data_IF_141528609463
#
_entry.id   IF_141528609463
#
_cell.length_a   1.000
_cell.length_b   1.000
_cell.length_c   1.000
_cell.angle_alpha   90.00
_cell.angle_beta   90.00
_cell.angle_gamma   90.00
#
_symmetry.space_group_name_H-M   'P 1'
#
loop_
_entity.id
_entity.type
_entity.pdbx_description
1 polymer ?
#
# COMPACT_ATOMS: atom_id res chain seq x y z
N UNK A 1 62.60 -33.93 10.13
CA UNK A 1 62.47 -32.68 10.70
C UNK A 1 60.69 -32.74 9.53
N UNK A 2 61.18 -32.47 8.16
CA UNK A 2 60.22 -32.12 6.74
C UNK A 2 58.60 -32.57 7.51
N UNK A 3 59.21 -34.01 7.29
CA UNK A 3 57.57 -34.95 7.81
C UNK A 3 56.30 -34.40 8.56
N UNK A 4 56.62 -33.68 9.96
CA UNK A 4 56.51 -33.10 10.60
C UNK A 4 55.21 -31.90 10.32
N UNK A 5 56.46 -31.13 9.76
CA UNK A 5 55.81 -29.64 8.77
C UNK A 5 54.43 -29.89 7.43
N UNK A 6 54.72 -31.30 6.87
CA UNK A 6 53.78 -31.31 6.04
C UNK A 6 52.16 -32.27 6.75
N UNK A 7 52.20 -32.67 7.61
CA UNK A 7 51.33 -33.09 8.58
C UNK A 7 50.77 -31.71 8.99
N UNK A 8 50.76 -30.90 10.00
CA UNK A 8 50.80 -29.66 10.03
C UNK A 8 49.99 -28.66 9.09
N UNK A 9 50.36 -28.71 8.02
CA UNK A 9 49.71 -28.53 6.94
C UNK A 9 48.67 -28.31 6.22
N UNK A 10 48.79 -29.92 6.46
CA UNK A 10 47.88 -31.08 5.51
C UNK A 10 46.14 -30.46 6.82
N UNK A 11 47.04 -30.47 8.14
CA UNK A 11 45.78 -30.14 9.42
C UNK A 11 45.37 -29.37 9.12
N UNK A 12 45.85 -28.08 9.23
CA UNK A 12 45.09 -26.47 9.31
C UNK A 12 44.44 -26.29 7.95
N UNK A 13 44.97 -26.93 7.17
CA UNK A 13 44.14 -26.70 6.04
C UNK A 13 42.72 -27.49 5.68
N UNK A 14 42.49 -28.76 6.34
CA UNK A 14 41.30 -29.71 6.66
C UNK A 14 40.59 -28.81 7.55
N UNK A 15 40.99 -28.46 8.62
CA UNK A 15 40.30 -27.61 9.50
C UNK A 15 39.96 -26.14 8.80
N UNK A 16 40.63 -25.40 8.06
CA UNK A 16 40.46 -24.26 8.09
C UNK A 16 39.09 -24.36 6.63
N UNK A 17 38.63 -25.57 5.37
CA UNK A 17 37.51 -25.80 5.14
C UNK A 17 36.50 -25.96 5.50
N UNK A 18 36.64 -26.44 7.14
CA UNK A 18 35.56 -27.36 7.68
C UNK A 18 35.35 -26.15 8.67
N UNK A 19 35.98 -24.90 8.70
CA UNK A 19 35.16 -24.09 9.34
C UNK A 19 35.15 -22.89 8.20
N UNK A 20 35.08 -22.84 6.95
CA UNK A 20 34.73 -22.11 6.18
C UNK A 20 33.17 -22.99 5.66
N UNK A 21 32.97 -24.08 5.72
CA UNK A 21 31.56 -25.06 5.92
C UNK A 21 30.91 -24.71 6.54
N UNK A 22 31.44 -24.06 8.02
CA UNK A 22 30.31 -23.98 8.99
C UNK A 22 29.92 -22.57 8.57
N UNK A 23 30.58 -21.41 8.37
CA UNK A 23 30.47 -19.97 8.00
C UNK A 23 29.18 -19.84 6.83
N UNK A 24 29.02 -20.73 6.23
CA UNK A 24 28.23 -21.18 4.85
C UNK A 24 26.51 -21.67 5.45
N UNK A 25 26.66 -22.00 7.14
CA UNK A 25 25.45 -22.26 7.37
C UNK A 25 24.78 -21.02 8.34
N UNK A 26 24.78 -19.69 8.20
CA UNK A 26 23.57 -18.70 8.42
C UNK A 26 22.32 -19.56 7.96
N UNK A 27 21.75 -19.84 9.02
CA UNK A 27 20.39 -20.14 8.43
C UNK A 27 19.67 -18.61 8.63
N UNK A 28 19.55 -18.03 7.72
CA UNK A 28 18.61 -16.96 7.05
C UNK A 28 17.24 -17.82 7.64
N UNK A 29 17.10 -17.53 9.13
CA UNK A 29 15.48 -17.58 9.41
C UNK A 29 14.62 -16.80 8.15
N UNK A 30 13.79 -17.44 7.67
CA UNK A 30 12.79 -16.86 6.61
C UNK A 30 12.38 -15.90 7.62
N UNK A 31 12.19 -14.75 7.59
CA UNK A 31 11.44 -13.06 8.54
C UNK A 31 10.26 -13.71 8.26
N UNK A 32 9.44 -13.88 8.95
CA UNK A 32 8.26 -14.53 8.74
C UNK A 32 7.82 -12.90 8.84
N UNK A 33 6.73 -13.01 7.76
CA UNK A 33 6.26 -10.95 8.30
C UNK A 33 5.35 -11.49 9.78
N UNK A 34 4.92 -10.73 10.12
CA UNK A 34 4.45 -9.79 11.40
C UNK A 34 2.90 -9.22 10.71
N UNK A 35 2.21 -9.48 11.48
CA UNK A 35 0.51 -8.99 11.53
C UNK A 35 1.04 -7.33 11.91
N UNK A 36 0.43 -6.80 11.41
CA UNK A 36 0.36 -5.39 11.66
C UNK A 36 -0.27 -5.18 13.37
N UNK A 37 0.61 -4.21 13.90
CA UNK A 37 0.17 -3.97 15.52
C UNK A 37 -0.59 -3.46 15.89
N UNK A 38 -1.40 -2.66 15.38
CA UNK A 38 -2.91 -2.36 15.16
C UNK A 38 -3.89 -1.83 14.24
N UNK A 39 -4.93 -1.96 14.85
CA UNK A 39 -6.21 -1.71 13.59
C UNK A 39 -6.04 -0.53 13.07
N UNK A 40 -5.86 0.68 14.21
CA UNK A 40 -6.44 2.12 13.63
C UNK A 40 -5.18 2.99 14.36
N UNK A 41 -4.29 2.73 14.62
CA UNK A 41 -2.89 3.44 15.68
C UNK A 41 -1.65 3.20 15.16
N UNK A 42 -0.87 3.01 13.65
CA UNK A 42 0.43 2.36 14.09
C UNK A 42 1.18 3.23 12.93
N UNK A 43 2.49 2.98 12.88
CA UNK A 43 3.71 3.42 11.74
C UNK A 43 3.24 2.28 10.73
N UNK A 44 3.26 2.38 9.26
CA UNK A 44 3.37 1.85 8.37
C UNK A 44 4.12 2.24 7.19
N UNK A 45 5.18 0.97 7.04
CA UNK A 45 6.46 1.41 6.29
C UNK A 45 5.84 1.27 4.53
N UNK A 46 6.28 2.09 3.80
CA UNK A 46 5.47 2.32 2.32
C UNK A 46 7.25 1.71 1.85
N UNK A 47 6.83 0.71 0.85
CA UNK A 47 7.95 0.14 0.37
C UNK A 47 9.02 1.15 -1.09
N UNK A 48 8.89 1.79 -1.15
CA UNK A 48 8.70 3.08 -1.81
C UNK A 48 9.45 4.31 -1.32
N UNK A 49 9.02 4.06 0.22
CA UNK A 49 9.48 4.99 1.07
C UNK A 49 8.26 6.32 1.39
N UNK A 50 8.13 6.63 2.20
CA UNK A 50 7.24 8.17 1.98
C UNK A 50 7.41 9.17 1.47
N UNK A 51 6.91 9.99 1.33
CA UNK A 51 7.12 11.16 0.92
C UNK A 51 7.23 12.53 1.42
N UNK A 52 5.89 12.20 2.86
CA UNK A 52 5.75 13.25 3.79
C UNK A 52 6.40 12.11 5.46
N UNK A 53 7.68 11.98 5.28
CA UNK A 53 8.27 11.47 6.22
C UNK A 53 8.44 12.49 7.66
N UNK A 54 7.25 12.72 8.13
CA UNK A 54 7.21 13.31 9.56
C UNK A 54 7.11 12.33 10.71
N UNK A 55 7.41 11.15 10.83
CA UNK A 55 7.48 9.99 11.62
C UNK A 55 8.64 9.75 12.20
N UNK A 56 9.03 9.27 13.31
CA UNK A 56 10.47 8.91 14.16
C UNK A 56 10.95 7.61 13.12
N UNK A 57 10.10 7.45 12.32
CA UNK A 57 10.25 5.91 11.23
C UNK A 57 10.86 6.17 9.95
N UNK A 58 11.82 6.36 9.62
CA UNK A 58 11.84 7.13 8.28
C UNK A 58 11.47 6.08 7.27
N UNK A 59 10.78 6.93 6.12
CA UNK A 59 10.33 6.13 5.01
C UNK A 59 8.70 5.42 5.32
N UNK A 60 7.94 5.87 7.03
CA UNK A 60 6.70 5.54 6.88
C UNK A 60 5.44 6.52 7.15
N UNK A 61 3.99 6.16 7.33
CA UNK A 61 3.26 7.25 7.21
C UNK A 61 3.00 6.74 8.78
N UNK A 62 2.61 7.58 9.64
CA UNK A 62 1.39 6.90 10.76
C UNK A 62 -0.17 6.90 10.47
N UNK A 63 -0.34 5.69 10.09
CA UNK A 63 -2.03 5.42 10.35
C UNK A 63 -2.55 6.02 11.59
N UNK A 64 -3.52 7.08 11.36
CA UNK A 64 -4.25 7.19 12.59
C UNK A 64 -5.34 7.26 12.05
N UNK A 65 -6.33 6.13 12.16
CA UNK A 65 -7.58 5.95 11.88
C UNK A 65 -8.59 6.26 13.03
N UNK A 66 -8.07 6.97 13.49
CA UNK A 66 -9.56 7.83 14.86
C UNK A 66 -9.71 8.72 14.62
N UNK A 67 -11.28 8.53 13.55
CA UNK A 67 -11.94 9.84 13.91
C UNK A 67 -12.52 10.14 12.15
N UNK A 68 -10.80 9.58 10.91
CA UNK A 68 -12.11 9.41 9.56
C UNK A 68 -12.50 8.84 9.47
N UNK A 69 -13.36 8.70 8.05
CA UNK A 69 -14.59 7.96 7.90
C UNK A 69 -14.52 7.20 6.76
N UNK A 70 -15.12 6.19 6.51
CA UNK A 70 -15.39 5.09 5.20
C UNK A 70 -15.94 5.78 4.25
N UNK A 71 -16.66 6.72 4.34
CA UNK A 71 -18.06 7.35 3.22
C UNK A 71 -17.08 8.53 2.20
N UNK A 72 -15.83 8.69 2.42
CA UNK A 72 -14.79 10.51 1.54
C UNK A 72 -13.99 9.37 0.45
N UNK A 73 -13.43 8.17 1.01
CA UNK A 73 -12.27 7.90 -0.01
C UNK A 73 -12.59 6.62 -0.62
N UNK A 74 -13.24 6.33 -1.95
CA UNK A 74 -13.12 5.36 -3.21
C UNK A 74 -12.70 4.68 -4.03
N UNK A 75 -12.45 3.56 -4.12
CA UNK A 75 -12.00 2.91 -5.37
C UNK A 75 -13.00 2.81 -6.40
N UNK A 76 -12.52 3.16 -8.01
CA UNK A 76 -13.58 2.82 -8.86
C UNK A 76 -13.20 3.20 -10.08
N UNK A 77 -13.16 2.44 -11.49
CA UNK A 77 -12.81 2.10 -12.62
C UNK A 77 -13.87 3.42 -13.57
N UNK A 78 -14.63 3.93 -12.39
CA UNK A 78 -15.74 4.92 -13.99
C UNK A 78 -15.29 5.97 -13.05
N UNK A 79 -14.07 7.28 -12.78
CA UNK A 79 -14.62 8.62 -11.59
C UNK A 79 -15.46 9.46 -12.03
N UNK A 80 -16.18 9.73 -13.36
CA UNK A 80 -17.26 10.50 -13.87
C UNK A 80 -18.41 10.02 -13.23
N UNK A 81 -18.70 8.44 -13.75
CA UNK A 81 -20.39 8.13 -13.27
C UNK A 81 -20.37 7.41 -11.88
N UNK A 82 -19.35 6.89 -11.46
CA UNK A 82 -19.58 6.22 -10.29
C UNK A 82 -18.08 6.66 -8.69
N UNK A 83 -18.22 7.98 -9.06
CA UNK A 83 -17.08 8.48 -8.01
C UNK A 83 -17.35 8.38 -6.62
N UNK A 84 -18.39 7.52 -5.93
CA UNK A 84 -18.57 7.00 -4.78
C UNK A 84 -18.32 5.09 -4.81
N UNK A 85 -17.54 5.20 -5.92
CA UNK A 85 -16.79 3.81 -5.97
C UNK A 85 -17.61 2.63 -5.95
N UNK A 86 -17.30 1.30 -6.52
CA UNK A 86 -17.63 0.11 -6.55
C UNK A 86 -16.62 -1.04 -6.29
N UNK A 87 -17.71 -1.95 -6.03
CA UNK A 87 -16.85 -3.32 -5.71
C UNK A 87 -16.68 -4.05 -7.29
N UNK A 88 -15.35 -3.48 -7.45
CA UNK A 88 -14.82 -4.71 -8.85
C UNK A 88 -13.99 -6.00 -8.60
N UNK A 89 -14.26 -6.83 -8.99
CA UNK A 89 -13.69 -8.29 -9.14
C UNK A 89 -12.94 -8.31 -11.13
N UNK A 90 -11.93 -8.41 -11.00
CA UNK A 90 -11.12 -8.21 -12.45
C UNK A 90 -10.59 -9.81 -12.61
N UNK A 91 -10.54 -9.64 -13.79
CA UNK A 91 -9.63 -11.18 -14.02
C UNK A 91 -8.72 -11.02 -15.39
N UNK A 92 -8.33 -9.53 -15.51
CA UNK A 92 -7.50 -9.12 -16.52
C UNK A 92 -6.07 -8.77 -15.71
N UNK A 93 -5.05 -9.62 -16.07
CA UNK A 93 -3.56 -8.97 -15.37
C UNK A 93 -3.14 -7.78 -15.79
N UNK A 94 -3.74 -6.85 -16.38
CA UNK A 94 -3.35 -5.29 -16.87
C UNK A 94 -4.53 -4.49 -17.00
N UNK A 95 -4.98 -3.72 -15.74
CA UNK A 95 -6.06 -2.33 -15.76
C UNK A 95 -6.00 -0.99 -15.36
N UNK A 96 -6.80 -0.40 -14.97
CA UNK A 96 -6.51 0.97 -14.28
C UNK A 96 -7.76 0.88 -13.19
N UNK A 97 -7.82 1.45 -12.25
CA UNK A 97 -8.51 2.18 -11.20
C UNK A 97 -8.58 3.19 -10.70
N UNK A 98 -8.97 4.43 -10.33
CA UNK A 98 -8.85 5.62 -9.79
C UNK A 98 -9.19 5.43 -8.16
N UNK A 99 -8.74 6.13 -7.43
CA UNK A 99 -8.88 6.52 -6.45
C UNK A 99 -9.82 8.13 -6.14
N UNK A 100 -10.62 7.61 -6.09
CA UNK A 100 -11.82 9.26 -5.71
C UNK A 100 -11.87 9.67 -4.39
N UNK A 101 -12.21 11.00 -4.07
CA UNK A 101 -12.68 11.85 -3.00
C UNK A 101 -14.24 12.14 -3.13
N UNK A 102 -14.92 11.97 -2.32
CA UNK A 102 -16.39 12.91 -2.40
C UNK A 102 -16.92 13.28 -0.48
N UNK A 103 -15.86 13.52 -0.02
CA UNK A 103 -15.56 13.78 0.97
C UNK A 103 -15.91 15.13 0.80
N UNK A 104 -16.23 16.03 2.19
CA UNK A 104 -16.61 17.63 2.93
C UNK A 104 -15.58 18.26 2.22
N UNK A 105 -14.12 18.06 2.87
CA UNK A 105 -13.01 18.65 2.86
C UNK A 105 -12.39 18.63 0.99
N UNK A 106 -12.71 17.44 0.46
CA UNK A 106 -13.06 17.62 -0.84
C UNK A 106 -11.13 17.16 -1.38
N UNK A 107 -9.97 17.29 -0.55
CA UNK A 107 -8.74 16.67 -1.27
C UNK A 107 -8.06 16.02 -0.36
N UNK A 108 -7.05 15.35 -0.44
CA UNK A 108 -6.17 14.70 0.36
C UNK A 108 -4.82 14.99 0.00
N UNK A 109 -3.66 15.83 0.88
CA UNK A 109 -2.24 15.52 0.12
C UNK A 109 -1.46 14.66 -0.47
N UNK A 110 -1.63 13.47 0.14
CA UNK A 110 -1.20 12.19 -0.39
C UNK A 110 -1.38 10.81 -0.49
N UNK A 111 -1.88 9.73 -1.41
CA UNK A 111 -2.73 8.56 -1.26
C UNK A 111 -1.73 7.87 -1.17
N UNK A 112 -2.33 6.45 -0.66
CA UNK A 112 -1.00 5.18 -0.54
C UNK A 112 -1.84 4.08 -0.82
N UNK A 113 -1.63 3.34 -1.75
CA UNK A 113 -2.26 1.99 -2.17
C UNK A 113 -1.39 0.86 -1.07
N UNK A 114 -2.27 0.28 -0.75
CA UNK A 114 -1.90 -1.42 -0.01
C UNK A 114 -2.78 -2.73 -1.17
N UNK A 115 -1.55 -2.96 -1.33
CA UNK A 115 -1.46 -4.08 -2.07
C UNK A 115 -1.92 -5.47 -1.06
N UNK A 116 -3.09 -6.63 -1.10
CA UNK A 116 -2.69 -7.65 -0.85
C UNK A 116 -2.82 -8.52 -1.07
N UNK A 117 -2.19 -10.04 -1.06
CA UNK A 117 -1.58 -11.00 -1.29
C UNK A 117 -2.18 -12.29 -0.80
N UNK A 118 -2.84 -12.94 -1.20
CA UNK A 118 -3.38 -14.53 -0.49
C UNK A 118 -3.07 -15.38 -1.43
N UNK A 119 -2.57 -16.39 -0.64
CA UNK A 119 -1.93 -17.59 -1.55
C UNK A 119 -0.86 -17.89 -1.85
N UNK A 120 -0.21 -18.58 -2.61
CA UNK A 120 1.22 -18.83 -3.26
C UNK A 120 1.22 -17.99 -4.51
N UNK A 121 2.03 -16.90 -4.80
CA UNK A 121 2.37 -16.75 -6.18
C UNK A 121 3.43 -17.20 -7.23
N UNK A 122 3.01 -16.98 -8.12
CA UNK A 122 3.91 -17.60 -9.01
C UNK A 122 5.49 -17.07 -8.89
N UNK A 123 6.43 -17.74 -9.24
CA UNK A 123 8.04 -17.36 -9.27
C UNK A 123 8.68 -16.37 -9.66
N UNK A 124 7.89 -16.61 -10.92
CA UNK A 124 8.30 -14.62 -11.18
C UNK A 124 7.20 -13.74 -11.30
N UNK A 125 6.53 -13.56 -10.12
CA UNK A 125 5.59 -12.75 -9.52
C UNK A 125 5.78 -11.60 -9.64
N UNK A 126 5.74 -10.64 -9.88
CA UNK A 126 5.56 -9.17 -10.49
C UNK A 126 4.33 -7.95 -9.88
N UNK A 127 4.29 -7.15 -9.44
CA UNK A 127 3.23 -5.81 -9.89
C UNK A 127 4.02 -4.80 -9.97
N UNK A 128 3.63 -4.48 -11.09
CA UNK A 128 4.09 -3.19 -11.57
C UNK A 128 2.83 -2.39 -11.39
N UNK A 129 3.24 -0.91 -10.59
CA UNK A 129 2.09 0.08 -10.24
C UNK A 129 2.75 1.44 -10.70
N UNK A 130 1.78 2.10 -11.62
CA UNK A 130 2.11 3.27 -11.78
C UNK A 130 0.85 4.61 -11.29
N UNK A 131 1.39 5.75 -11.24
CA UNK A 131 -0.04 6.56 -10.84
C UNK A 131 0.47 7.75 -11.25
N UNK A 132 -0.68 8.74 -10.82
CA UNK A 132 -0.96 9.56 -12.12
C UNK A 132 -1.96 11.03 -11.24
N UNK A 133 -1.95 11.75 -10.71
CA UNK A 133 -2.89 12.78 -9.44
C UNK A 133 -2.34 13.86 -9.91
N UNK A 134 -2.56 14.94 -8.60
CA UNK A 134 -2.17 15.89 -8.09
C UNK A 134 -1.24 15.71 -7.39
N UNK A 135 -0.41 17.10 -7.53
CA UNK A 135 0.27 17.39 -6.10
C UNK A 135 0.44 19.18 -6.00
N UNK A 136 0.94 19.29 -4.90
CA UNK A 136 1.28 20.35 -4.01
C UNK A 136 1.97 20.63 -2.60
N UNK A 137 2.38 21.91 -2.48
CA UNK A 137 2.84 22.22 -1.34
C UNK A 137 2.24 22.03 -0.27
N UNK A 138 1.58 21.19 0.74
CA UNK A 138 0.64 21.14 1.91
C UNK A 138 0.18 22.54 2.54
N UNK A 139 -0.74 23.01 2.86
CA UNK A 139 -1.11 23.94 3.78
C UNK A 139 -0.82 24.14 4.98
N UNK A 140 -0.21 24.56 5.95
CA UNK A 140 -0.43 24.41 7.43
C UNK A 140 -1.56 24.21 8.29
N UNK A 141 -2.56 25.07 8.02
CA UNK A 141 -3.96 25.35 8.70
C UNK A 141 -4.70 24.49 8.10
N UNK A 142 -4.79 23.54 6.62
CA UNK A 142 -5.32 22.57 6.34
C UNK A 142 -6.55 23.24 5.62
N UNK A 143 -6.26 24.56 5.09
CA UNK A 143 -6.98 25.26 4.29
C UNK A 143 -7.21 24.47 2.74
N UNK A 144 -7.60 25.10 1.54
CA UNK A 144 -7.43 24.55 0.36
C UNK A 144 -6.36 25.28 -0.17
N UNK A 145 -5.44 24.62 -0.74
CA UNK A 145 -4.45 24.66 -1.65
C UNK A 145 -4.73 25.78 -2.59
N UNK A 146 -3.92 26.66 -2.75
CA UNK A 146 -3.92 27.54 -3.92
C UNK A 146 -3.68 27.07 -5.19
N UNK A 147 -4.52 27.45 -6.37
CA UNK A 147 -4.84 27.12 -7.40
C UNK A 147 -3.63 26.87 -8.41
N UNK A 148 -2.66 28.15 -7.56
CA UNK A 148 -1.49 28.52 -8.57
C UNK A 148 -0.75 27.19 -8.33
N UNK A 149 -0.43 26.96 -7.26
CA UNK A 149 0.44 25.97 -6.67
C UNK A 149 0.16 24.05 -6.95
N UNK A 150 -1.22 23.85 -7.60
CA UNK A 150 -1.83 22.57 -8.00
C UNK A 150 -1.41 22.37 -9.36
N UNK A 151 -0.62 21.29 -9.59
CA UNK A 151 0.06 20.44 -10.82
C UNK A 151 -0.78 19.30 -10.51
N UNK A 152 -0.69 19.39 -12.16
CA UNK A 152 -1.07 17.09 -12.07
C UNK A 152 0.13 16.32 -13.17
N UNK A 153 0.27 15.28 -12.30
CA UNK A 153 1.52 14.83 -12.93
C UNK A 153 1.55 13.56 -12.58
N UNK A 154 2.40 12.58 -13.10
CA UNK A 154 3.16 11.25 -12.81
C UNK A 154 3.36 11.28 -11.34
N UNK A 155 2.96 10.00 -10.69
CA UNK A 155 3.09 10.09 -8.63
C UNK A 155 4.14 9.07 -8.96
N UNK A 156 4.08 7.59 -9.62
CA UNK A 156 5.34 6.57 -9.12
C UNK A 156 4.76 5.64 -10.53
N UNK A 157 6.25 4.84 -10.31
CA UNK A 157 6.30 3.72 -11.52
C UNK A 157 7.03 2.76 -10.57
N UNK A 158 6.41 1.56 -9.77
CA UNK A 158 7.29 0.38 -8.57
C UNK A 158 6.85 -0.35 -9.31
N UNK A 159 7.77 -1.47 -9.00
CA UNK A 159 7.62 -2.67 -9.33
C UNK A 159 7.45 -3.68 -8.08
N UNK A 160 6.58 -4.02 -7.68
CA UNK A 160 6.40 -5.09 -6.22
C UNK A 160 6.75 -6.47 -6.55
N UNK A 161 8.03 -7.18 -5.52
CA UNK A 161 7.79 -8.49 -5.99
C UNK A 161 7.47 -9.39 -4.88
N UNK A 162 7.47 -10.56 -4.96
CA UNK A 162 7.22 -11.31 -3.64
C UNK A 162 8.04 -10.92 -2.11
N UNK A 163 8.85 -10.13 -2.48
CA UNK A 163 9.74 -9.86 -1.21
C UNK A 163 9.02 -8.37 -0.42
N UNK A 164 8.12 -7.56 -1.27
CA UNK A 164 7.65 -6.68 -1.02
C UNK A 164 6.19 -6.99 -0.02
N UNK A 165 5.78 -8.25 0.18
CA UNK A 165 5.23 -8.70 0.68
C UNK A 165 5.77 -9.60 2.23
N UNK A 166 7.04 -9.66 3.01
CA UNK A 166 7.36 -10.24 3.96
C UNK A 166 7.30 -9.22 5.08
N UNK A 167 6.81 -8.05 5.20
CA UNK A 167 6.87 -7.42 6.27
C UNK A 167 5.63 -7.13 7.11
N UNK A 168 4.42 -7.58 6.34
CA UNK A 168 3.08 -7.18 7.06
C UNK A 168 2.10 -8.43 6.20
N UNK A 169 1.83 -9.09 7.93
CA UNK A 169 0.93 -10.20 7.60
C UNK A 169 1.32 -12.01 8.18
N UNK A 170 1.14 -12.82 8.04
CA UNK A 170 -0.41 -12.99 7.18
C UNK A 170 -1.34 -12.93 8.42
N UNK A 171 -2.46 -11.82 7.69
CA UNK A 171 -3.51 -11.26 8.41
C UNK A 171 -4.60 -11.17 7.86
N UNK A 172 -5.92 -11.20 8.55
CA UNK A 172 -7.30 -11.38 7.40
C UNK A 172 -8.19 -10.13 7.84
N UNK A 173 -6.89 -8.87 8.11
CA UNK A 173 -8.06 -7.93 8.27
C UNK A 173 -7.16 -6.46 7.54
N UNK A 174 -7.76 -5.43 7.31
CA UNK A 174 -6.70 -4.36 6.92
C UNK A 174 -6.78 -3.15 8.43
N UNK A 175 -5.53 -2.29 8.42
CA UNK A 175 -6.36 -0.93 9.05
C UNK A 175 -7.31 0.19 8.68
N UNK A 176 -8.22 0.27 9.40
CA UNK A 176 -9.52 0.78 9.34
C UNK A 176 -9.52 1.67 10.66
N UNK A 177 -10.84 2.65 10.16
CA UNK A 177 -11.13 3.68 11.27
C UNK A 177 -12.62 2.80 12.28
N UNK A 178 -12.91 1.47 12.70
CA UNK A 178 -13.32 1.06 13.29
C UNK A 178 -12.87 0.63 15.11
N UNK A 179 -11.65 0.70 14.51
CA UNK A 179 -10.30 0.22 15.71
C UNK A 179 -10.54 -1.42 15.85
N UNK A 180 -11.10 -2.31 15.30
CA UNK A 180 -11.20 -3.34 15.27
C UNK A 180 -11.06 -4.14 13.49
N UNK A 181 -10.53 -5.96 13.55
CA UNK A 181 -10.29 -6.22 12.40
C UNK A 181 -11.68 -5.80 11.33
N UNK A 182 -11.14 -5.49 10.28
CA UNK A 182 -12.09 -4.97 9.25
C UNK A 182 -11.56 -5.91 7.36
N UNK A 183 -12.41 -5.85 6.69
CA UNK A 183 -12.43 -6.78 6.04
C UNK A 183 -11.51 -6.63 4.61
N UNK A 184 -10.56 -6.64 4.39
CA UNK A 184 -9.70 -6.58 2.92
C UNK A 184 -10.07 -6.54 1.55
N UNK A 185 -11.03 -7.71 1.68
CA UNK A 185 -12.22 -7.34 0.32
C UNK A 185 -13.98 -7.35 0.48
N UNK A 186 -14.89 -6.84 -0.08
CA UNK A 186 -15.60 -7.13 0.34
C UNK A 186 -16.56 -8.35 0.07
N UNK A 187 -17.16 -8.87 1.20
CA UNK A 187 -17.95 -10.12 1.27
C UNK A 187 -16.96 -11.21 2.19
N UNK A 188 -15.69 -10.76 2.58
CA UNK A 188 -14.80 -11.49 3.35
C UNK A 188 -15.53 -11.70 4.50
N UNK A 189 -15.28 -13.10 5.08
CA UNK A 189 -15.54 -13.42 6.38
C UNK A 189 -14.51 -12.94 7.08
N UNK A 190 -14.81 -12.72 8.01
CA UNK A 190 -13.81 -12.58 9.04
C UNK A 190 -13.54 -13.70 10.37
N UNK A 191 -14.56 -14.45 10.05
CA UNK A 191 -13.92 -15.81 10.55
C UNK A 191 -13.42 -17.14 10.50
N UNK A 192 -13.06 -16.43 8.76
CA UNK A 192 -12.66 -17.38 8.07
C UNK A 192 -11.25 -17.49 8.31
N UNK A 193 -9.91 -17.86 8.99
CA UNK A 193 -8.75 -17.91 9.10
C UNK A 193 -8.02 -18.62 7.72
N UNK A 194 -8.69 -19.19 6.95
CA UNK A 194 -7.96 -19.89 5.83
C UNK A 194 -7.24 -18.74 5.08
N UNK A 195 -7.88 -17.81 4.91
CA UNK A 195 -8.20 -16.55 4.01
C UNK A 195 -6.82 -15.27 4.47
N UNK A 196 -5.54 -15.89 4.84
CA UNK A 196 -4.62 -14.71 5.28
C UNK A 196 -4.04 -14.24 3.88
N UNK A 197 -3.61 -12.93 4.30
CA UNK A 197 -2.97 -11.88 3.38
C UNK A 197 -1.90 -11.79 4.20
N UNK A 198 -0.95 -11.27 2.95
CA UNK A 198 0.24 -10.80 3.08
C UNK A 198 0.57 -9.33 2.55
N UNK A 199 0.49 -8.36 3.11
CA UNK A 199 0.11 -6.88 2.81
C UNK A 199 1.72 -6.26 2.00
N UNK A 200 1.29 -5.14 1.61
CA UNK A 200 2.29 -4.24 0.56
C UNK A 200 1.83 -2.64 0.85
N UNK A 201 2.51 -1.77 1.14
CA UNK A 201 1.89 -0.24 1.40
C UNK A 201 2.78 0.65 -0.09
N UNK A 202 2.18 0.87 -0.80
CA UNK A 202 2.62 2.28 -1.95
C UNK A 202 2.64 3.49 -1.82
N UNK A 203 3.21 4.55 -1.47
CA UNK A 203 2.91 5.78 -1.69
C UNK A 203 3.01 6.39 -2.89
N UNK A 204 1.54 7.11 -3.53
CA UNK A 204 1.64 6.74 -4.77
C UNK A 204 1.99 8.04 -5.27
N UNK A 205 2.97 9.25 -4.24
CA UNK A 205 3.16 10.46 -4.28
C UNK A 205 2.17 11.89 -5.17
N UNK A 206 1.07 11.50 -5.24
CA UNK A 206 -0.20 12.30 -5.40
C UNK A 206 -1.22 12.25 -4.93
N UNK A 207 -1.85 13.21 -4.84
CA UNK A 207 -2.92 13.65 -3.83
C UNK A 207 -4.35 13.48 -5.14
N UNK A 208 -5.12 13.41 -4.49
CA UNK A 208 -6.73 13.90 -5.55
C UNK A 208 -7.66 14.79 -4.85
N UNK A 209 -8.07 15.61 -5.63
CA UNK A 209 -9.12 16.50 -5.32
C UNK A 209 -10.65 15.99 -5.70
N UNK A 210 -11.18 16.55 -4.57
CA UNK A 210 -12.47 15.76 -4.63
C UNK A 210 -13.90 17.02 -5.24
N UNK A 211 -14.84 16.45 -5.19
CA UNK A 211 -16.16 17.70 -6.10
C UNK A 211 -15.89 18.88 -5.45
N UNK A 212 -15.80 19.16 -4.49
CA UNK A 212 -15.66 20.55 -4.12
C UNK A 212 -14.35 21.54 -4.01
N UNK A 213 -13.43 20.86 -4.95
CA UNK A 213 -12.36 21.90 -5.12
C UNK A 213 -12.44 22.14 -6.52
N UNK A 214 -13.11 21.56 -7.48
CA UNK A 214 -13.69 21.89 -8.62
C UNK A 214 -14.59 22.86 -8.79
N UNK A 215 -15.78 22.88 -7.81
CA UNK A 215 -16.80 23.99 -7.50
C UNK A 215 -16.09 25.69 -6.88
N UNK A 216 -15.40 25.07 -6.25
CA UNK A 216 -14.39 26.21 -5.43
C UNK A 216 -13.46 26.92 -6.19
N UNK A 217 -12.93 26.06 -7.30
CA UNK A 217 -11.24 26.53 -8.66
C UNK A 217 -12.36 26.61 -10.01
N UNK A 218 -13.40 26.38 -10.65
CA UNK A 218 -13.45 26.15 -11.86
C UNK A 218 -13.01 25.35 -12.44
N UNK A 219 -12.26 24.42 -12.30
CA UNK A 219 -10.84 23.75 -12.80
C UNK A 219 -11.71 22.22 -13.68
N UNK A 220 -11.28 22.10 -14.65
CA UNK A 220 -11.30 21.21 -15.44
C UNK A 220 -10.39 20.09 -15.15
N UNK A 221 -10.47 19.41 -13.98
CA UNK A 221 -10.04 18.17 -13.58
C UNK A 221 -10.03 17.23 -14.63
N UNK A 222 -8.81 16.21 -14.31
CA UNK A 222 -8.58 14.87 -15.10
C UNK A 222 -8.73 14.27 -14.21
N UNK A 223 -9.54 13.02 -15.08
CA UNK A 223 -10.09 12.40 -14.00
C UNK A 223 -11.00 12.20 -12.98
N UNK A 224 -11.83 13.89 -13.23
CA UNK A 224 -12.94 14.26 -11.80
C UNK A 224 -11.82 14.82 -10.84
N UNK A 225 -10.13 14.78 -10.58
CA UNK A 225 -9.29 14.95 -9.62
C UNK A 225 -9.19 13.68 -8.96
N UNK A 226 -9.43 12.71 -9.34
CA UNK A 226 -9.26 11.12 -8.54
C UNK A 226 -7.86 11.12 -9.28
N UNK A 227 -6.77 10.23 -8.32
CA UNK A 227 -5.68 9.57 -8.58
C UNK A 227 -6.24 8.50 -9.36
N UNK A 228 -5.48 8.32 -10.78
CA UNK A 228 -5.02 7.06 -11.66
C UNK A 228 -4.22 6.19 -10.90
N UNK A 229 -4.30 4.64 -10.85
CA UNK A 229 -3.81 3.81 -10.35
C UNK A 229 -3.40 3.14 -11.80
N UNK A 230 -2.65 2.84 -12.65
CA UNK A 230 -2.53 1.27 -13.47
C UNK A 230 -1.61 0.57 -12.84
N UNK A 231 -2.27 -1.03 -13.18
CA UNK A 231 -1.26 -1.90 -12.97
C UNK A 231 -1.14 -3.02 -13.88
N UNK A 232 0.35 -4.00 -13.74
CA UNK A 232 0.26 -5.12 -14.52
C UNK A 232 0.86 -6.22 -13.80
N UNK A 233 -0.21 -7.15 -13.57
CA UNK A 233 0.25 -8.67 -12.97
C UNK A 233 0.90 -9.53 -13.27
N UNK A 234 2.03 -9.48 -13.08
CA UNK A 234 3.30 -10.90 -13.82
C UNK A 234 2.96 -12.16 -13.12
N UNK A 235 2.42 -13.16 -13.68
CA UNK A 235 2.42 -14.61 -12.78
C UNK A 235 2.04 -14.22 -11.65
N UNK A 236 0.58 -14.28 -11.74
CA UNK A 236 0.25 -14.19 -10.36
C UNK A 236 -0.46 -15.90 -9.67
N UNK A 237 0.00 -16.88 -10.44
CA UNK A 237 -0.55 -18.04 -10.29
C UNK A 237 -1.85 -18.65 -9.57
N UNK A 238 -1.81 -19.27 -8.48
CA UNK A 238 -2.98 -19.98 -7.89
C UNK A 238 -3.79 -18.52 -6.96
N UNK A 239 -2.37 -17.11 -6.65
CA UNK A 239 -2.85 -16.21 -5.62
C UNK A 239 -4.11 -15.21 -5.81
N UNK A 240 -4.68 -14.48 -5.15
CA UNK A 240 -5.44 -14.01 -4.96
C UNK A 240 -4.74 -12.20 -4.59
N UNK A 241 -5.49 -11.15 -5.29
CA UNK A 241 -4.75 -9.51 -5.32
C UNK A 241 -5.58 -9.04 -5.14
N UNK A 242 -5.41 -7.74 -4.13
CA UNK A 242 -6.40 -7.15 -3.48
C UNK A 242 -5.97 -5.28 -3.46
N UNK A 243 -6.71 -4.73 -3.89
CA UNK A 243 -6.06 -3.29 -3.22
C UNK A 243 -7.23 -2.49 -2.49
N UNK A 244 -7.11 -1.74 -1.35
CA UNK A 244 -7.08 -0.65 -0.88
C UNK A 244 -6.39 0.55 -1.02
N UNK A 245 -7.25 1.74 -0.70
CA UNK A 245 -6.61 3.24 -0.89
C UNK A 245 -6.73 3.56 0.47
N UNK A 246 -5.57 4.35 0.88
CA UNK A 246 -5.66 5.47 2.08
C UNK A 246 -5.18 6.88 1.61
N UNK A 247 -5.30 7.58 2.87
CA UNK A 247 -5.29 8.81 2.21
C UNK A 247 -4.82 9.79 3.61
N UNK A 248 -3.15 10.27 3.18
CA UNK A 248 -2.65 10.86 4.32
C UNK A 248 -2.98 12.15 3.92
N UNK A 249 -3.58 13.31 5.11
CA UNK A 249 -3.05 14.61 5.14
C UNK A 249 -2.39 15.21 6.16
N UNK A 250 -1.56 16.54 5.72
CA UNK A 250 -0.43 17.33 6.46
C UNK A 250 -1.21 17.97 7.05
N UNK A 251 -2.56 17.94 7.25
CA UNK A 251 -3.28 18.92 8.14
C UNK A 251 -5.09 19.03 8.00
N UNK A 252 -5.43 18.02 9.33
CA UNK A 252 -7.09 17.92 8.69
C UNK A 252 -7.72 18.44 10.39
N UNK A 253 -9.09 18.21 9.84
CA UNK A 253 -9.72 18.06 11.21
C UNK A 253 -9.31 16.44 12.31
N UNK A 254 -9.11 15.53 11.36
CA UNK A 254 -8.05 14.91 12.43
C UNK A 254 -6.77 14.73 12.47
N UNK A 255 -6.02 16.24 12.11
CA UNK A 255 -5.02 16.42 12.69
C UNK A 255 -4.29 15.86 11.24
N UNK A 256 -2.96 15.77 11.71
CA UNK A 256 -1.90 15.24 10.62
C UNK A 256 -1.80 13.64 10.44
N UNK A 257 -1.58 12.76 9.55
CA UNK A 257 -1.53 11.88 9.72
C UNK A 257 -2.34 10.79 7.88
N UNK A 258 -2.40 9.78 7.96
CA UNK A 258 -3.21 9.08 7.47
C UNK A 258 -4.60 8.77 8.40
N UNK A 259 -5.78 9.19 7.82
CA UNK A 259 -7.37 9.32 8.19
C UNK A 259 -8.29 8.51 7.12
N UNK A 260 -7.85 8.42 6.36
CA UNK A 260 -9.36 7.90 5.50
C UNK A 260 -8.85 6.79 4.53
N UNK A 261 -9.69 6.14 4.81
CA UNK A 261 -9.45 4.27 3.58
C UNK A 261 -10.91 4.50 2.96
N UNK A 262 -11.29 3.47 2.02
CA UNK A 262 -12.26 2.67 1.67
C UNK A 262 -12.91 2.15 2.03
N UNK A 263 -14.17 1.92 2.03
CA UNK A 263 -15.03 0.77 2.90
C UNK A 263 -15.52 -0.30 1.75
N UNK A 264 -15.21 -1.21 2.75
CA UNK A 264 -15.22 -2.96 2.26
C UNK A 264 -16.44 -3.86 2.68
N UNK A 265 -16.73 -3.00 3.43
CA UNK A 265 -18.22 -3.86 4.28
C UNK A 265 -19.42 -2.86 4.04
N UNK A 266 -20.48 -3.86 3.82
CA UNK A 266 -21.52 -2.66 3.84
C UNK A 266 -22.19 -1.76 2.88
N UNK A 267 -23.24 -0.55 2.71
CA UNK A 267 -23.63 0.37 1.87
C UNK A 267 -22.13 0.97 1.77
N UNK A 268 -22.17 1.56 0.28
CA UNK A 268 -20.89 2.35 -0.02
C UNK A 268 -19.47 1.37 -0.51
N UNK A 269 -19.49 0.22 -0.66
CA UNK A 269 -18.49 -0.59 -0.33
C UNK A 269 -17.78 -0.40 -1.75
N UNK A 270 -16.44 0.15 -1.80
CA UNK A 270 -15.79 0.08 -2.69
C UNK A 270 -14.22 -0.90 -2.76
N UNK A 271 -14.09 -1.38 -3.62
CA UNK A 271 -12.41 -2.27 -4.09
C UNK A 271 -12.16 -2.81 -5.21
N UNK A 272 -11.04 -3.03 -5.22
CA UNK A 272 -10.68 -3.68 -6.69
C UNK A 272 -10.07 -4.89 -5.89
N UNK A 273 -10.53 -6.22 -6.76
CA UNK A 273 -10.03 -7.73 -6.31
C UNK A 273 -9.85 -8.19 -7.80
N UNK A 274 -8.78 -8.95 -8.08
CA UNK A 274 -7.98 -9.63 -9.09
C UNK A 274 -7.74 -11.30 -8.60
N UNK A 275 -8.63 -11.94 -9.40
CA UNK A 275 -8.41 -13.37 -9.69
C UNK A 275 -7.90 -13.74 -10.82
N UNK A 276 -7.00 -14.09 -10.94
CA UNK A 276 -6.58 -14.98 -12.93
C UNK A 276 -6.71 -16.35 -12.96
#
# INVERSE_FOLDING_TARGET
MKLKEERFKRAAGLTMVLLLLSIGLVSLCPVSADPLSSFNQLDVWMTNGARFDYTTDPGSYYFKLTGGGLNALHITNDPWNAPSGQVNHGSNSTGTFYISDTGGRGYNDDLILMAALNGTPGSNFALKVNSSGYTWTPTADGSLPDKSIISQGIGVNETLTSSNFEDYGPQNWKPCTTGSAYPIYYGQSMSDTSKNFNLSFVDLKVGNLGTNVNQTYNMSLVNRGATRVDYTVQDLGTAQLVFNGYAWCNQSNQGQGVSWTNQNSGTGSSGWEINI
#
